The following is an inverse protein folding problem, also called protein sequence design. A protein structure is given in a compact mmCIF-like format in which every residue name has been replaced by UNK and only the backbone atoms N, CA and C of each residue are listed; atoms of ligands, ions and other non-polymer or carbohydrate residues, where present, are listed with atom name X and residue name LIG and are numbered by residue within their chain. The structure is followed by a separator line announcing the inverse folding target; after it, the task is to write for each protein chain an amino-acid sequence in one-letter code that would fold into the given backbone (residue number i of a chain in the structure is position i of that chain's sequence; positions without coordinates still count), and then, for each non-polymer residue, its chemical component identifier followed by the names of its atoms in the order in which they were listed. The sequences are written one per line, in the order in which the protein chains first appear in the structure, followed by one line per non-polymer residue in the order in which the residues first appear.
data_IF_631432015725
#
_entry.id   IF_631432015725
#
_cell.length_a   1.000
_cell.length_b   1.000
_cell.length_c   1.000
_cell.angle_alpha   90.00
_cell.angle_beta   90.00
_cell.angle_gamma   90.00
#
_symmetry.space_group_name_H-M   'P 1'
#
loop_
_entity.id
_entity.type
_entity.pdbx_description
1 polymer ?
#
# COMPACT_ATOMS: atom_id res chain seq x y z
N UNK A 1 -1.79 -6.02 15.88
CA UNK A 1 -1.27 -4.52 15.20
C UNK A 1 0.00 -4.92 15.49
N UNK A 2 0.59 -5.05 13.66
CA UNK A 2 2.10 -5.66 13.35
C UNK A 2 2.60 -4.54 12.77
N UNK A 3 1.92 -4.09 11.67
CA UNK A 3 2.74 -3.09 10.94
C UNK A 3 3.18 -2.13 11.99
N UNK A 4 2.43 -1.37 12.70
CA UNK A 4 3.45 -0.44 13.86
C UNK A 4 2.58 -0.72 14.93
N UNK A 5 3.74 -2.11 15.94
CA UNK A 5 3.55 -1.53 17.02
C UNK A 5 2.94 -0.80 18.20
N UNK A 6 2.08 -1.16 18.72
CA UNK A 6 1.22 -0.02 19.79
C UNK A 6 0.49 0.87 19.25
N UNK A 7 0.53 0.92 17.69
CA UNK A 7 -0.41 2.57 17.18
C UNK A 7 -1.49 1.52 16.27
N UNK A 8 -2.48 2.71 16.11
CA UNK A 8 -3.66 2.11 15.10
C UNK A 8 -2.94 2.85 13.80
N UNK A 9 -2.95 2.39 12.40
CA UNK A 9 -2.45 2.74 11.39
C UNK A 9 -3.38 2.21 10.16
N UNK A 10 -3.51 3.34 9.27
CA UNK A 10 -3.89 2.55 8.10
C UNK A 10 -2.95 2.61 6.92
N UNK A 11 -3.28 1.12 6.32
CA UNK A 11 -1.85 0.16 5.47
C UNK A 11 -2.56 0.94 4.48
N UNK A 12 -1.54 1.74 3.29
CA UNK A 12 -1.20 1.58 2.06
C UNK A 12 -0.79 0.43 1.14
N UNK A 13 -1.15 -0.02 0.08
CA UNK A 13 -0.87 -0.70 -0.24
C UNK A 13 -0.84 -0.52 -1.84
N UNK A 14 1.12 -0.24 -2.46
CA UNK A 14 1.54 0.14 -3.53
C UNK A 14 1.70 -0.92 -4.22
N UNK A 15 1.73 -0.57 -5.96
CA UNK A 15 1.45 -1.19 -6.77
C UNK A 15 3.16 -1.23 -7.11
N UNK A 16 3.63 -2.36 -7.80
CA UNK A 16 4.67 -2.17 -8.07
C UNK A 16 6.19 -3.12 -7.15
N UNK A 17 6.74 -3.77 -7.84
CA UNK A 17 8.09 -4.79 -7.42
C UNK A 17 9.17 -4.69 -8.39
N UNK A 18 10.42 -4.54 -7.46
CA UNK A 18 11.59 -4.45 -8.81
C UNK A 18 12.10 -6.21 -8.01
N UNK A 19 11.25 -7.29 -7.38
CA UNK A 19 11.26 -8.44 -7.06
C UNK A 19 10.57 -9.26 -7.27
N UNK A 20 10.58 -10.80 -7.68
CA UNK A 20 9.84 -11.70 -7.98
C UNK A 20 10.09 -12.68 -7.41
N UNK A 21 9.82 -12.38 -6.08
CA UNK A 21 10.13 -13.78 -5.19
C UNK A 21 8.81 -14.82 -5.06
N UNK A 22 9.09 -16.04 -4.87
CA UNK A 22 8.37 -17.23 -5.37
C UNK A 22 7.43 -17.49 -3.97
N UNK A 23 7.64 -16.47 -2.33
CA UNK A 23 6.55 -16.79 -1.87
C UNK A 23 5.90 -15.56 -1.43
N UNK A 24 6.21 -14.66 -2.48
CA UNK A 24 5.29 -13.73 -2.30
C UNK A 24 3.49 -13.55 -1.97
N UNK A 25 3.47 -12.45 -0.84
CA UNK A 25 2.32 -13.15 -0.42
C UNK A 25 1.04 -12.17 -1.44
N UNK A 26 1.71 -11.46 -2.09
CA UNK A 26 0.82 -10.08 -2.29
C UNK A 26 1.42 -10.27 -4.12
N UNK A 27 0.86 -11.39 -4.60
CA UNK A 27 1.79 -11.38 -6.28
C UNK A 27 1.01 -10.86 -7.40
N UNK A 28 -0.28 -10.09 -7.06
CA UNK A 28 -1.06 -9.71 -7.79
C UNK A 28 -0.59 -8.18 -8.18
N UNK A 29 0.48 -7.64 -6.94
CA UNK A 29 1.27 -6.47 -6.91
C UNK A 29 2.38 -5.91 -7.53
N UNK A 30 3.09 -7.19 -8.32
CA UNK A 30 4.09 -7.65 -8.59
C UNK A 30 4.50 -8.19 -9.76
N UNK A 31 2.83 -8.64 -10.35
CA UNK A 31 2.62 -9.66 -11.96
C UNK A 31 2.42 -8.14 -12.38
N UNK A 32 2.98 -7.35 -13.87
CA UNK A 32 2.53 -6.41 -14.76
C UNK A 32 0.59 -6.66 -14.96
N UNK A 33 0.75 -7.91 -15.66
CA UNK A 33 -0.74 -8.19 -16.11
C UNK A 33 -1.59 -7.95 -14.76
N UNK A 34 -1.80 -8.38 -13.51
CA UNK A 34 -2.52 -8.56 -12.72
C UNK A 34 -2.66 -7.27 -12.30
N UNK A 35 -1.07 -6.12 -11.85
CA UNK A 35 -1.30 -5.25 -10.99
C UNK A 35 -2.43 -4.04 -12.26
N UNK A 36 -2.11 -4.10 -13.84
CA UNK A 36 -3.24 -3.57 -14.33
C UNK A 36 -4.57 -3.55 -14.32
N UNK A 37 -5.15 -4.83 -14.05
CA UNK A 37 -6.04 -5.31 -13.76
C UNK A 37 -6.96 -4.69 -11.67
N UNK A 38 -5.84 -5.05 -11.37
CA UNK A 38 -6.20 -4.61 -9.77
C UNK A 38 -6.77 -3.27 -9.85
N UNK A 39 -7.95 -3.00 -8.78
CA UNK A 39 -8.16 -1.41 -8.85
C UNK A 39 -7.38 -0.59 -8.29
N UNK A 40 -7.41 0.46 -8.73
CA UNK A 40 -6.91 1.46 -7.98
C UNK A 40 -7.47 2.79 -7.20
N UNK A 41 -6.49 3.54 -6.24
CA UNK A 41 -7.06 4.91 -5.74
C UNK A 41 -6.17 5.50 -6.49
N UNK A 42 -6.62 6.78 -6.42
CA UNK A 42 -6.09 8.02 -7.00
C UNK A 42 -5.53 8.40 -5.90
N UNK A 43 -4.42 9.54 -5.73
CA UNK A 43 -3.98 10.29 -4.75
C UNK A 43 -5.15 11.23 -3.78
N UNK A 44 -5.90 11.21 -4.47
CA UNK A 44 -6.80 12.02 -3.35
C UNK A 44 -7.70 11.69 -3.32
N UNK A 45 -8.32 10.56 -3.80
CA UNK A 45 -9.27 9.14 -2.87
C UNK A 45 -8.27 8.81 -1.74
N UNK A 46 -7.35 8.51 -1.82
CA UNK A 46 -6.30 8.36 -1.17
C UNK A 46 -6.23 9.20 0.23
N UNK A 47 -6.33 10.15 -0.04
CA UNK A 47 -6.13 11.49 0.67
C UNK A 47 -7.77 11.36 1.39
N UNK A 48 -8.80 11.68 0.93
CA UNK A 48 -9.72 11.63 1.63
C UNK A 48 -10.28 10.85 2.15
N UNK A 49 -9.70 9.69 2.45
CA UNK A 49 -10.04 8.01 2.73
C UNK A 49 -8.92 8.50 4.57
N UNK A 50 -7.79 9.09 4.11
CA UNK A 50 -7.08 9.26 5.29
C UNK A 50 -8.08 10.12 6.56
N UNK A 51 -8.17 11.27 5.48
CA UNK A 51 -8.54 12.42 6.67
C UNK A 51 -9.89 11.71 7.01
N UNK A 52 -10.76 11.14 6.51
CA UNK A 52 -11.63 10.83 7.16
C UNK A 52 -11.34 9.64 8.27
N UNK A 53 -10.59 9.38 8.53
CA UNK A 53 -9.77 8.48 9.69
C UNK A 53 -8.73 9.07 10.42
N UNK A 54 -8.36 10.38 9.95
CA UNK A 54 -7.28 11.17 10.67
C UNK A 54 -7.58 11.10 12.96
N UNK A 55 -9.02 10.99 13.13
CA UNK A 55 -8.80 11.07 14.47
C UNK A 55 -9.19 9.80 15.17
N UNK A 56 -8.73 8.99 14.35
CA UNK A 56 -9.00 6.89 14.92
C UNK A 56 -6.91 6.58 14.79
N UNK A 57 -6.25 6.87 13.48
CA UNK A 57 -5.49 6.45 13.51
C UNK A 57 -4.02 7.53 13.89
N UNK A 58 -3.26 6.70 14.28
CA UNK A 58 -1.88 7.16 15.12
C UNK A 58 -1.12 7.18 13.49
N UNK A 59 -1.25 6.75 12.38
CA UNK A 59 -0.33 6.98 11.47
C UNK A 59 -0.85 6.03 10.27
N UNK A 60 0.21 6.09 9.37
CA UNK A 60 0.14 5.03 7.96
C UNK A 60 1.49 4.48 7.80
N UNK A 61 1.17 3.15 7.59
CA UNK A 61 2.07 2.77 6.77
C UNK A 61 2.01 1.95 5.22
N UNK A 62 3.05 2.17 4.53
CA UNK A 62 3.30 2.41 2.86
C UNK A 62 4.07 0.61 3.27
N UNK A 63 3.55 -0.12 2.35
CA UNK A 63 3.59 -1.72 2.04
C UNK A 63 3.39 -1.84 0.49
N UNK A 64 3.79 -3.28 0.48
CA UNK A 64 3.53 -3.63 -1.09
C UNK A 64 3.89 -2.80 -1.95
N UNK A 65 4.05 -3.79 -3.28
CA UNK A 65 4.57 -4.37 -3.85
C UNK A 65 6.57 -4.57 -3.13
N UNK A 66 7.26 -3.25 -3.52
CA UNK A 66 8.20 -2.94 -3.04
C UNK A 66 8.10 -1.18 -3.20
N UNK A 67 7.29 -0.60 -2.09
CA UNK A 67 7.14 0.61 -1.46
C UNK A 67 8.39 1.77 -2.38
N UNK A 68 9.11 1.59 -1.84
CA UNK A 68 10.04 2.63 -2.23
C UNK A 68 10.60 2.59 -4.22
N UNK A 69 9.86 1.68 -4.55
CA UNK A 69 10.30 2.01 -6.14
C UNK A 69 9.43 3.00 -6.77
N UNK A 70 7.80 3.34 -5.97
CA UNK A 70 7.05 4.18 -5.98
C UNK A 70 7.36 5.36 -6.77
N UNK A 71 7.32 6.29 -7.40
CA UNK A 71 8.14 7.39 -8.18
C UNK A 71 7.85 8.56 -7.17
N UNK A 72 6.16 8.68 -6.47
CA UNK A 72 5.34 9.73 -5.81
C UNK A 72 5.37 9.63 -4.28
N UNK A 73 5.83 8.42 -3.79
CA UNK A 73 6.31 7.80 -1.98
C UNK A 73 7.08 9.14 -1.66
#
# INVERSE_FOLDING_TARGET
MIDFPGRICSIIFIGGCNFRCPFCQNPELVDPKTLKMTPSLSDDEVIEKLQKRKKFIDGVAFTGGEPLVYPKL
#
